data_IF_754350444586
#
_entry.id   IF_754350444586
#
_cell.length_a   1.000
_cell.length_b   1.000
_cell.length_c   1.000
_cell.angle_alpha   90.00
_cell.angle_beta   90.00
_cell.angle_gamma   90.00
#
_symmetry.space_group_name_H-M   'P 1'
#
loop_
_entity.id
_entity.type
_entity.pdbx_description
1 polymer ?
#
# COMPACT_ATOMS: atom_id res chain seq x y z
N UNK A 1 13.72 14.95 -5.93
CA UNK A 1 13.19 14.55 -5.41
C UNK A 1 13.00 13.19 -5.11
N UNK A 2 12.64 12.34 -4.46
CA UNK A 2 12.77 10.65 -4.42
C UNK A 2 12.10 10.19 -4.73
N UNK A 3 10.80 9.87 -5.40
CA UNK A 3 10.08 9.44 -6.12
C UNK A 3 9.32 8.23 -5.45
N UNK A 4 10.65 7.46 -5.85
CA UNK A 4 10.24 5.90 -5.23
C UNK A 4 9.61 5.18 -3.71
N UNK A 5 10.23 5.94 -2.83
CA UNK A 5 10.61 6.29 -1.56
C UNK A 5 8.67 6.64 -1.39
N UNK A 6 8.35 8.12 -1.42
CA UNK A 6 7.17 8.85 -1.42
C UNK A 6 5.96 7.78 -2.13
N UNK A 7 6.27 6.95 -3.41
CA UNK A 7 5.55 5.84 -3.97
C UNK A 7 5.49 4.92 -2.72
N UNK A 8 6.09 4.15 -2.11
CA UNK A 8 6.24 2.87 -1.08
C UNK A 8 5.74 3.86 0.26
N UNK A 9 6.26 4.57 0.19
CA UNK A 9 5.45 5.22 1.88
C UNK A 9 4.13 5.23 1.26
N UNK A 10 3.99 5.56 0.70
CA UNK A 10 2.05 5.59 0.55
C UNK A 10 1.00 4.93 0.39
N UNK A 11 1.65 3.21 0.16
CA UNK A 11 1.24 2.21 0.56
C UNK A 11 1.51 1.30 1.52
N UNK A 12 2.18 2.12 2.29
CA UNK A 12 2.56 1.28 3.79
C UNK A 12 1.89 1.18 4.50
N UNK A 13 2.28 0.46 5.48
CA UNK A 13 0.29 0.35 6.69
C UNK A 13 0.75 0.70 7.39
N UNK A 14 0.13 1.89 8.00
CA UNK A 14 -0.28 3.27 9.06
C UNK A 14 0.40 3.14 10.19
N UNK A 15 0.31 2.06 10.82
CA UNK A 15 0.87 1.15 12.03
C UNK A 15 2.73 1.33 11.72
N UNK A 16 2.94 0.69 10.39
CA UNK A 16 4.68 0.45 10.29
C UNK A 16 5.49 1.42 9.82
N UNK A 17 4.58 1.97 9.60
CA UNK A 17 5.10 3.92 9.07
C UNK A 17 5.45 4.57 10.23
N UNK A 18 4.28 4.94 11.31
CA UNK A 18 4.20 4.86 12.74
C UNK A 18 5.36 4.78 13.61
N UNK A 19 5.91 3.29 13.43
CA UNK A 19 6.61 2.75 13.74
C UNK A 19 8.24 2.51 13.39
N UNK A 20 8.05 3.14 12.28
CA UNK A 20 9.19 3.36 11.74
C UNK A 20 9.68 4.64 11.53
N UNK A 21 8.70 5.69 12.08
CA UNK A 21 9.44 7.07 12.33
C UNK A 21 9.47 7.33 13.75
N UNK A 22 8.94 6.59 14.51
CA UNK A 22 9.20 6.58 15.86
C UNK A 22 10.52 6.33 16.24
N UNK A 23 11.19 5.48 15.38
CA UNK A 23 12.75 4.55 15.57
C UNK A 23 13.35 5.78 14.93
N UNK A 24 13.07 6.57 14.60
CA UNK A 24 14.63 7.71 13.57
C UNK A 24 14.58 8.74 14.73
N UNK A 25 15.86 9.09 14.68
CA UNK A 25 16.12 10.14 15.70
C UNK A 25 15.61 11.62 15.73
N UNK A 26 15.01 12.33 16.00
CA UNK A 26 14.52 13.57 16.16
C UNK A 26 15.01 14.41 15.38
N UNK A 27 13.91 15.34 14.05
CA UNK A 27 14.33 16.81 13.40
C UNK A 27 14.55 17.61 14.39
N UNK A 28 15.58 17.88 14.43
CA UNK A 28 16.31 19.08 15.64
C UNK A 28 15.25 20.91 15.00
N UNK A 29 15.25 20.70 13.77
CA UNK A 29 14.99 21.83 13.11
C UNK A 29 12.91 22.10 13.54
N UNK A 30 12.79 20.90 13.26
CA UNK A 30 10.96 20.55 13.25
C UNK A 30 10.85 20.41 14.62
N UNK A 31 11.45 20.21 15.19
CA UNK A 31 11.10 20.12 17.20
C UNK A 31 11.50 21.84 18.18
N UNK A 32 12.51 22.55 16.92
CA UNK A 32 12.56 23.76 17.86
C UNK A 32 11.61 24.95 16.82
N UNK A 33 11.62 24.98 15.48
CA UNK A 33 10.79 25.53 14.87
C UNK A 33 9.18 25.28 14.42
N UNK A 34 8.79 23.90 15.02
CA UNK A 34 7.50 23.78 14.68
C UNK A 34 7.27 23.41 12.92
N UNK A 35 8.38 23.45 11.82
CA UNK A 35 8.35 23.31 10.58
C UNK A 35 9.87 22.76 10.06
N UNK A 36 9.73 21.88 9.25
CA UNK A 36 10.93 21.91 8.49
C UNK A 36 11.14 21.90 6.62
N UNK A 37 11.97 22.12 5.94
CA UNK A 37 11.96 22.79 4.57
C UNK A 37 11.46 21.01 3.91
N UNK A 38 11.61 19.90 4.51
CA UNK A 38 12.06 19.09 3.84
C UNK A 38 10.49 17.90 4.01
N UNK A 39 9.98 18.61 4.95
CA UNK A 39 8.52 17.63 5.40
C UNK A 39 8.46 16.27 5.27
N UNK A 40 7.28 15.36 4.71
CA UNK A 40 7.57 14.11 5.44
C UNK A 40 9.12 13.55 4.49
N UNK A 41 9.47 14.05 3.84
CA UNK A 41 10.92 13.20 2.94
C UNK A 41 12.30 13.53 4.03
N UNK A 42 11.96 14.09 4.92
CA UNK A 42 12.96 14.01 6.24
C UNK A 42 13.10 12.77 6.44
N UNK A 43 14.53 12.91 6.50
CA UNK A 43 15.30 11.55 7.21
C UNK A 43 15.08 11.59 8.90
N UNK A 44 15.08 12.51 9.48
CA UNK A 44 14.81 12.98 10.71
C UNK A 44 12.96 12.27 11.07
N UNK A 45 12.96 12.00 12.35
CA UNK A 45 11.15 11.82 13.16
C UNK A 45 10.89 13.37 13.04
N UNK A 46 9.39 13.91 12.47
CA UNK A 46 9.33 14.79 13.29
C UNK A 46 7.78 14.76 14.40
N UNK A 47 7.90 13.31 14.66
CA UNK A 47 6.56 12.79 15.62
C UNK A 47 7.56 13.29 17.24
N UNK A 48 6.59 14.42 17.61
CA UNK A 48 7.12 15.08 18.95
C UNK A 48 6.02 14.24 20.33
N UNK A 49 6.70 14.00 21.22
CA UNK A 49 5.52 13.39 22.64
C UNK A 49 5.57 15.06 23.22
N UNK A 50 4.41 15.02 23.57
CA UNK A 50 4.14 15.76 24.24
C UNK A 50 4.45 15.13 25.77
N UNK A 51 5.51 16.01 26.61
CA UNK A 51 5.33 15.63 27.92
C UNK A 51 4.29 15.45 28.98
N UNK A 52 3.21 16.56 28.85
CA UNK A 52 2.03 16.26 30.13
C UNK A 52 1.25 15.19 29.53
N UNK A 53 0.92 14.99 28.47
CA UNK A 53 -0.42 13.99 27.81
C UNK A 53 0.08 12.45 27.94
N UNK A 54 1.78 12.27 27.41
CA UNK A 54 2.27 11.53 26.63
C UNK A 54 2.18 10.94 25.45
N UNK A 55 0.81 11.38 24.91
CA UNK A 55 0.25 11.39 23.41
C UNK A 55 1.28 11.89 22.40
N UNK A 56 1.35 11.47 21.13
CA UNK A 56 2.35 11.58 19.74
C UNK A 56 1.34 12.99 19.56
N UNK A 57 2.23 13.67 18.87
CA UNK A 57 1.86 15.19 18.35
C UNK A 57 2.34 14.76 17.56
N UNK A 58 1.46 14.41 16.06
CA UNK A 58 1.96 14.45 14.30
C UNK A 58 1.96 15.83 13.88
N UNK A 59 2.90 15.52 12.92
CA UNK A 59 3.17 17.31 12.39
C UNK A 59 1.78 17.24 10.95
N UNK A 60 1.34 18.06 10.63
CA UNK A 60 0.12 18.55 9.83
C UNK A 60 0.26 18.06 8.54
N UNK A 61 1.15 17.81 8.25
CA UNK A 61 1.58 16.85 6.64
C UNK A 61 1.48 15.71 6.65
N UNK A 62 1.70 14.95 7.76
CA UNK A 62 1.15 13.41 8.11
C UNK A 62 -0.34 13.55 8.48
N UNK A 63 -1.01 14.51 9.37
CA UNK A 63 -2.65 14.17 9.36
C UNK A 63 -3.34 14.57 8.05
N UNK A 64 -2.74 15.41 7.52
CA UNK A 64 -3.27 15.21 5.50
C UNK A 64 -3.12 13.88 4.96
N UNK A 65 -2.14 13.63 5.37
CA UNK A 65 -1.89 12.26 4.59
C UNK A 65 -3.02 10.86 4.96
N UNK A 66 -3.14 10.64 6.36
CA UNK A 66 -4.06 10.16 6.84
C UNK A 66 -5.68 10.66 6.74
N UNK A 67 -6.10 11.76 6.13
CA UNK A 67 -7.16 12.41 5.63
C UNK A 67 -7.16 12.26 4.13
N UNK A 68 -6.69 12.25 3.24
CA UNK A 68 -6.06 11.78 2.01
C UNK A 68 -6.37 10.17 1.57
N UNK A 69 -5.49 9.61 3.05
CA UNK A 69 -6.11 7.53 2.36
C UNK A 69 -7.52 7.35 2.92
N UNK A 70 -8.17 8.38 4.10
CA UNK A 70 -9.36 8.09 4.33
C UNK A 70 -10.87 8.07 3.17
N UNK A 71 -9.86 9.66 2.46
CA UNK A 71 -11.18 10.09 1.66
C UNK A 71 -11.08 9.34 0.44
N UNK A 72 -9.80 8.37 0.15
CA UNK A 72 -9.72 7.41 -0.80
C UNK A 72 -10.56 6.07 -0.71
N UNK A 73 -10.41 5.69 0.38
CA UNK A 73 -11.17 4.91 1.01
C UNK A 73 -12.31 4.76 1.01
N UNK A 74 -13.08 6.12 1.20
CA UNK A 74 -14.53 6.47 0.73
C UNK A 74 -14.97 6.32 0.08
N UNK A 75 -14.20 6.93 -1.36
CA UNK A 75 -14.71 7.22 -2.84
C UNK A 75 -14.31 5.60 -3.44
N UNK A 76 -13.54 4.42 -3.00
CA UNK A 76 -14.12 3.12 -2.99
C UNK A 76 -14.99 2.53 -2.24
N UNK A 77 -15.30 2.87 -1.21
CA UNK A 77 -16.48 1.95 -0.85
C UNK A 77 -17.61 3.06 -1.54
N UNK A 78 -18.03 4.08 -1.89
CA UNK A 78 -19.13 4.52 -2.71
C UNK A 78 -19.41 4.14 -4.26
N UNK A 79 -17.89 3.37 -4.96
CA UNK A 79 -18.21 2.13 -5.48
C UNK A 79 -19.12 1.19 -4.92
N UNK A 80 -20.13 0.63 -5.33
CA UNK A 80 -20.68 -0.93 -4.85
C UNK A 80 -19.88 -1.60 -5.40
N UNK A 81 -19.96 -2.85 -4.52
CA UNK A 81 -19.25 -4.27 -5.08
C UNK A 81 -19.28 -4.30 -6.56
N UNK A 82 -18.24 -4.51 -6.98
CA UNK A 82 -18.23 -4.81 -8.42
C UNK A 82 -19.26 -5.94 -8.78
N UNK A 83 -20.14 -6.03 -8.95
CA UNK A 83 -20.57 -7.65 -8.79
C UNK A 83 -19.43 -8.66 -9.42
N UNK A 84 -19.33 -9.43 -8.53
CA UNK A 84 -17.84 -10.22 -9.06
C UNK A 84 -18.48 -10.93 -10.29
N UNK A 85 -17.93 -10.85 -11.40
CA UNK A 85 -17.95 -10.85 -12.73
C UNK A 85 -18.21 -12.77 -12.58
N UNK A 86 -19.04 -13.43 -13.21
CA UNK A 86 -19.04 -14.80 -12.83
C UNK A 86 -17.61 -15.62 -13.31
N UNK A 87 -16.81 -16.39 -12.66
CA UNK A 87 -15.89 -16.47 -13.07
C UNK A 87 -15.28 -17.25 -13.87
N UNK A 88 -15.26 -15.92 -15.06
CA UNK A 88 -14.18 -16.35 -16.48
C UNK A 88 -13.50 -17.59 -16.50
N UNK A 89 -13.76 -18.78 -16.68
CA UNK A 89 -12.83 -19.91 -17.00
C UNK A 89 -12.99 -19.30 -18.13
N UNK A 90 -11.58 -19.10 -18.53
CA UNK A 90 -10.62 -18.61 -19.38
C UNK A 90 -10.60 -20.17 -20.19
N UNK A 91 -11.43 -20.24 -21.73
CA UNK A 91 -11.48 -21.35 -22.38
C UNK A 91 -10.43 -20.85 -23.75
N UNK A 92 -9.92 -21.93 -23.80
CA UNK A 92 -8.48 -21.78 -25.22
C UNK A 92 -10.12 -21.25 -26.32
N UNK A 93 -9.39 -20.82 -27.41
CA UNK A 93 -10.25 -20.72 -28.44
C UNK A 93 -10.33 -22.03 -29.44
N UNK A 94 -11.52 -21.80 -29.83
CA UNK A 94 -12.09 -23.17 -30.54
C UNK A 94 -11.27 -23.87 -31.16
N UNK A 95 -10.47 -24.97 -31.46
CA UNK A 95 -9.65 -25.88 -32.13
C UNK A 95 -7.97 -25.48 -31.52
N UNK A 96 -7.89 -25.03 -30.53
CA UNK A 96 -6.57 -25.13 -30.15
C UNK A 96 -6.55 -26.56 -28.91
N UNK A 97 -5.38 -27.24 -28.79
CA UNK A 97 -5.74 -28.28 -27.86
C UNK A 97 -4.29 -27.67 -27.04
N UNK A 98 -4.48 -28.48 -25.57
CA UNK A 98 -3.85 -28.23 -24.78
C UNK A 98 -2.12 -28.50 -25.22
N UNK A 99 -1.96 -29.95 -26.08
CA UNK A 99 -0.65 -30.27 -26.38
C UNK A 99 -0.20 -29.43 -27.40
N UNK A 100 -0.73 -28.85 -27.93
CA UNK A 100 -0.52 -27.75 -29.40
C UNK A 100 0.30 -26.83 -28.80
N UNK A 101 -0.01 -26.05 -27.40
CA UNK A 101 0.92 -25.05 -26.76
C UNK A 101 1.94 -25.25 -26.35
N UNK A 102 2.73 -23.92 -26.64
CA UNK A 102 4.59 -24.26 -26.23
C UNK A 102 4.58 -24.06 -24.77
N UNK A 103 5.79 -24.92 -24.23
CA UNK A 103 5.93 -25.08 -22.96
C UNK A 103 5.47 -23.98 -21.88
N UNK A 104 5.83 -22.61 -22.14
CA UNK A 104 5.38 -21.18 -21.81
C UNK A 104 4.35 -21.22 -21.55
N UNK A 105 3.11 -21.71 -21.79
CA UNK A 105 1.86 -21.48 -22.51
C UNK A 105 0.48 -22.97 -21.87
N UNK A 106 1.20 -23.91 -21.42
CA UNK A 106 0.67 -24.99 -21.24
C UNK A 106 0.26 -24.72 -19.53
N UNK A 107 -0.83 -24.91 -19.15
CA UNK A 107 -1.29 -25.06 -17.73
C UNK A 107 -0.67 -26.17 -16.91
N UNK A 108 0.00 -25.68 -15.92
CA UNK A 108 0.93 -26.64 -14.94
C UNK A 108 0.00 -28.39 -14.93
N UNK A 109 0.10 -29.11 -14.93
CA UNK A 109 0.23 -30.82 -14.74
C UNK A 109 -1.04 -30.69 -13.53
N UNK A 110 -2.04 -30.86 -13.71
CA UNK A 110 -3.46 -30.86 -12.64
C UNK A 110 -3.23 -32.28 -11.54
N UNK A 111 -2.54 -33.02 -11.67
CA UNK A 111 -2.28 -34.12 -10.94
C UNK A 111 -1.88 -33.74 -9.25
N UNK A 112 -1.65 -32.45 -8.72
CA UNK A 112 -1.28 -32.57 -7.08
C UNK A 112 -1.26 -31.19 -7.34
N UNK A 113 -2.80 -31.04 -6.09
CA UNK A 113 -2.86 -29.97 -5.31
C UNK A 113 -3.23 -28.11 -5.67
N UNK A 114 -2.56 -27.76 -6.85
CA UNK A 114 -3.01 -26.71 -6.98
C UNK A 114 -4.15 -25.85 -7.29
N UNK A 115 -4.94 -25.00 -6.24
CA UNK A 115 -5.69 -24.48 -6.16
C UNK A 115 -5.69 -23.28 -6.66
N UNK A 116 -6.24 -23.38 -7.95
CA UNK A 116 -5.85 -21.71 -9.25
C UNK A 116 -7.05 -20.62 -8.38
N UNK A 117 -8.40 -21.08 -7.36
CA UNK A 117 -9.29 -20.41 -6.66
C UNK A 117 -9.01 -18.55 -6.68
N UNK A 118 -7.40 -18.73 -6.37
CA UNK A 118 -7.19 -17.09 -5.91
C UNK A 118 -5.89 -16.45 -7.21
N UNK A 119 -5.73 -17.25 -8.10
CA UNK A 119 -4.66 -17.25 -9.73
C UNK A 119 -4.98 -15.63 -9.68
N UNK A 120 -5.61 -14.67 -9.59
CA UNK A 120 -6.62 -13.50 -10.35
C UNK A 120 -6.96 -12.32 -9.49
N UNK A 121 -6.36 -12.68 -7.94
CA UNK A 121 -6.20 -11.24 -6.76
C UNK A 121 -4.68 -10.66 -6.44
N UNK A 122 -4.96 -9.77 -7.12
CA UNK A 122 -3.31 -9.09 -7.11
C UNK A 122 -4.08 -7.93 -5.90
#
# INVERSE_FOLDING_TARGET
MNNRKLHYDWYKDPNVFLQEQANKPPCRHYGQYGYCEYGLLCKYTHIVYDTASGQPIYPPELLQWFELQKQEATLNNTTAPKPIPPTQRYKLPSGWKIKDLPLSLRPPPSKHGYDWSNAGFW
#
